data_IF_063518267677
#
_entry.id   IF_063518267677
#
_cell.length_a   1.000
_cell.length_b   1.000
_cell.length_c   1.000
_cell.angle_alpha   90.00
_cell.angle_beta   90.00
_cell.angle_gamma   90.00
#
_symmetry.space_group_name_H-M   'P 1'
#
loop_
_entity.id
_entity.type
_entity.pdbx_description
1 polymer ?
#
# COMPACT_ATOMS: atom_id res chain seq x y z
N UNK A 1 10.22 -0.48 -23.63
CA UNK A 1 10.81 -0.93 -22.14
C UNK A 1 9.61 -0.79 -21.24
N UNK A 2 10.27 -1.01 -19.86
CA UNK A 2 9.25 -1.05 -18.78
C UNK A 2 9.15 0.87 -18.33
N UNK A 3 7.30 1.54 -18.00
CA UNK A 3 7.53 2.97 -18.23
C UNK A 3 8.02 3.40 -16.38
N UNK A 4 8.27 2.90 -15.72
CA UNK A 4 8.72 2.58 -14.30
C UNK A 4 9.32 2.02 -13.65
N UNK A 5 10.16 1.90 -12.33
CA UNK A 5 10.55 1.02 -11.70
C UNK A 5 10.15 1.34 -10.23
N UNK A 6 9.45 0.59 -9.41
CA UNK A 6 9.02 0.31 -8.13
C UNK A 6 10.38 0.28 -6.91
N UNK A 7 9.80 0.74 -5.66
CA UNK A 7 11.16 0.55 -4.76
C UNK A 7 10.80 1.52 -3.39
N UNK A 8 11.50 1.12 -2.49
CA UNK A 8 11.67 2.36 -1.03
C UNK A 8 12.06 3.24 -1.13
N UNK A 9 11.79 4.12 -0.38
CA UNK A 9 12.74 5.12 0.19
C UNK A 9 13.00 5.22 1.60
N UNK A 10 14.31 4.28 1.69
CA UNK A 10 14.72 3.91 2.67
C UNK A 10 14.67 4.71 4.11
N UNK A 11 14.49 5.27 5.31
CA UNK A 11 14.65 5.57 6.38
C UNK A 11 16.47 5.34 6.78
N UNK A 12 17.45 6.32 7.16
CA UNK A 12 18.26 6.39 7.74
C UNK A 12 17.89 6.67 9.05
N UNK A 13 18.45 5.29 10.12
CA UNK A 13 17.92 5.66 11.62
C UNK A 13 18.81 5.88 12.22
N UNK A 14 19.80 6.75 12.02
CA UNK A 14 20.65 7.37 12.58
C UNK A 14 20.27 9.08 12.65
N UNK A 15 18.81 9.43 11.20
CA UNK A 15 18.28 10.93 11.19
C UNK A 15 16.90 10.67 11.53
N UNK A 16 16.78 12.04 12.06
CA UNK A 16 15.50 12.56 12.72
C UNK A 16 14.51 12.77 11.34
N UNK A 17 13.05 12.68 10.98
CA UNK A 17 12.41 12.10 9.73
C UNK A 17 12.81 14.08 8.57
N UNK A 18 12.94 14.91 9.36
CA UNK A 18 13.23 15.82 8.88
C UNK A 18 15.10 16.04 7.78
N UNK A 19 15.91 15.46 9.04
CA UNK A 19 17.04 15.51 8.09
C UNK A 19 17.04 14.10 6.97
N UNK A 20 16.27 13.17 7.25
CA UNK A 20 16.04 12.15 6.15
C UNK A 20 14.96 12.73 4.52
N UNK A 21 14.27 13.68 4.67
CA UNK A 21 13.43 14.75 3.97
C UNK A 21 14.96 15.31 3.31
N UNK A 22 15.91 15.89 3.86
CA UNK A 22 17.33 16.89 3.46
C UNK A 22 18.15 15.10 2.72
N UNK A 23 17.98 14.35 3.00
CA UNK A 23 18.97 12.79 2.86
C UNK A 23 18.10 12.39 1.07
N UNK A 24 16.81 12.39 1.24
CA UNK A 24 15.81 12.03 0.12
C UNK A 24 16.32 13.47 -0.74
N UNK A 25 16.19 14.45 -0.81
CA UNK A 25 16.59 15.67 -1.61
C UNK A 25 18.35 15.95 -2.13
N UNK A 26 19.14 14.60 -1.46
CA UNK A 26 20.64 14.66 -1.76
C UNK A 26 20.28 13.59 -2.44
N UNK A 27 19.69 12.47 -2.20
CA UNK A 27 20.03 11.21 -2.49
C UNK A 27 19.68 10.58 -4.14
N UNK A 28 17.41 11.47 -4.10
CA UNK A 28 16.61 10.58 -4.69
C UNK A 28 16.67 11.73 -5.83
N UNK A 29 16.98 13.16 -5.54
CA UNK A 29 16.52 13.95 -6.69
C UNK A 29 17.86 13.66 -7.90
N UNK A 30 18.80 13.07 -7.70
CA UNK A 30 19.98 13.09 -8.67
C UNK A 30 19.57 11.37 -9.65
N UNK A 31 18.47 10.82 -8.71
CA UNK A 31 18.08 9.51 -9.14
C UNK A 31 16.70 10.11 -10.18
N UNK A 32 16.07 10.55 -9.85
CA UNK A 32 14.51 11.29 -10.28
C UNK A 32 15.29 11.88 -11.75
N UNK A 33 16.44 12.74 -11.81
CA UNK A 33 17.14 12.91 -12.69
C UNK A 33 17.25 12.19 -14.19
N UNK A 34 17.98 11.04 -13.25
CA UNK A 34 18.58 10.22 -14.63
C UNK A 34 17.34 9.00 -15.22
N UNK A 35 16.32 8.90 -14.20
CA UNK A 35 14.95 8.16 -14.80
C UNK A 35 13.92 9.44 -15.46
N UNK A 36 13.90 11.04 -15.44
CA UNK A 36 13.41 11.49 -16.60
C UNK A 36 14.14 11.65 -17.54
N UNK A 37 15.41 11.26 -18.08
CA UNK A 37 16.52 10.82 -18.81
C UNK A 37 16.24 9.90 -19.69
N UNK A 38 15.71 8.84 -18.86
CA UNK A 38 15.07 7.51 -19.76
C UNK A 38 13.96 7.31 -19.95
N UNK A 39 13.15 8.29 -19.55
CA UNK A 39 11.52 8.50 -19.19
C UNK A 39 10.97 7.06 -19.09
N UNK A 40 11.60 7.26 -17.48
CA UNK A 40 11.10 6.60 -16.63
C UNK A 40 10.42 7.23 -15.40
N UNK A 41 9.46 6.66 -14.52
CA UNK A 41 8.80 7.15 -13.14
C UNK A 41 10.02 6.33 -11.99
N UNK A 42 10.22 6.88 -10.90
CA UNK A 42 10.32 6.06 -9.94
C UNK A 42 8.71 5.98 -8.99
N UNK A 43 8.28 4.93 -8.88
CA UNK A 43 7.22 4.83 -8.03
C UNK A 43 7.63 3.98 -6.45
N UNK A 44 7.26 4.96 -5.06
CA UNK A 44 7.23 4.55 -4.00
C UNK A 44 6.25 3.56 -3.56
N UNK A 45 6.61 1.95 -3.28
CA UNK A 45 5.48 1.40 -2.22
C UNK A 45 5.24 1.67 -0.62
N UNK A 46 4.42 1.74 -0.14
CA UNK A 46 3.79 2.50 0.83
C UNK A 46 4.36 1.47 1.99
N UNK A 47 5.00 0.90 1.86
CA UNK A 47 5.82 -0.19 2.79
C UNK A 47 5.89 0.47 4.29
N UNK A 48 5.33 0.23 5.32
CA UNK A 48 6.13 0.71 6.68
C UNK A 48 7.29 -0.35 7.44
N UNK A 49 7.38 -1.41 7.04
CA UNK A 49 8.55 -2.69 6.70
C UNK A 49 8.62 -2.42 8.53
N UNK A 50 7.81 -2.60 9.63
CA UNK A 50 8.32 -2.61 10.90
C UNK A 50 9.13 -3.53 11.21
N UNK A 51 10.02 -5.00 10.62
CA UNK A 51 10.54 -5.38 11.04
C UNK A 51 11.87 -5.65 10.76
N UNK A 52 12.11 -4.66 9.82
CA UNK A 52 13.62 -4.64 9.13
C UNK A 52 14.48 -4.20 10.19
N UNK A 53 14.11 -3.50 10.94
CA UNK A 53 15.15 -3.51 12.19
C UNK A 53 15.16 -4.05 13.20
N UNK A 54 15.98 -4.33 14.37
CA UNK A 54 15.33 -4.97 16.01
C UNK A 54 15.16 -3.99 16.55
N UNK A 55 15.52 -2.64 16.08
CA UNK A 55 15.20 -1.55 17.08
C UNK A 55 13.57 -1.25 17.47
N UNK A 56 13.44 -0.47 17.95
CA UNK A 56 11.77 -0.04 18.28
C UNK A 56 11.22 1.20 17.28
N UNK A 57 11.69 1.08 16.34
CA UNK A 57 11.11 1.99 15.37
C UNK A 57 10.46 1.23 14.16
N UNK A 58 9.29 1.37 13.96
CA UNK A 58 8.35 1.35 13.33
C UNK A 58 8.16 1.82 11.82
N UNK A 59 8.77 2.54 11.58
CA UNK A 59 8.78 2.99 10.18
C UNK A 59 9.84 3.03 9.48
N UNK A 60 10.41 2.19 8.70
CA UNK A 60 11.83 2.50 7.69
C UNK A 60 11.72 2.43 6.44
N UNK A 61 10.60 2.72 5.81
CA UNK A 61 10.32 3.75 4.86
C UNK A 61 9.45 4.82 5.11
N UNK A 62 10.34 5.70 4.43
CA UNK A 62 9.65 7.41 4.39
C UNK A 62 8.98 7.87 3.37
N UNK A 63 8.94 7.01 2.35
CA UNK A 63 6.99 7.11 1.47
C UNK A 63 5.91 6.24 1.86
N UNK A 64 6.20 6.28 3.56
CA UNK A 64 5.08 4.93 3.98
C UNK A 64 3.48 6.13 4.14
N UNK A 65 3.53 6.97 3.99
CA UNK A 65 1.87 7.49 4.45
C UNK A 65 1.38 8.82 3.43
N UNK A 66 0.52 9.42 2.85
CA UNK A 66 -0.40 10.33 2.29
C UNK A 66 0.94 11.57 2.34
N UNK A 67 0.76 11.76 3.88
CA UNK A 67 1.55 13.11 4.45
C UNK A 67 2.88 13.17 3.90
N UNK A 68 3.55 12.06 3.90
CA UNK A 68 4.65 11.91 3.91
C UNK A 68 4.90 12.22 1.89
N UNK A 69 4.04 11.67 1.06
CA UNK A 69 4.09 11.38 -0.37
C UNK A 69 4.06 12.50 -0.61
N UNK A 70 3.38 13.55 0.06
CA UNK A 70 3.21 15.22 -0.72
C UNK A 70 4.14 15.91 0.05
N UNK A 71 4.61 15.83 0.77
CA UNK A 71 6.36 15.98 1.43
C UNK A 71 7.48 15.47 0.35
N UNK A 72 7.78 14.57 0.15
CA UNK A 72 8.39 14.01 -1.12
C UNK A 72 8.30 14.94 -2.43
N UNK A 73 6.99 14.64 -3.01
CA UNK A 73 6.82 14.82 -3.75
C UNK A 73 6.97 16.62 -4.40
N UNK A 74 6.66 17.46 -3.24
CA UNK A 74 7.15 19.09 -2.50
C UNK A 74 8.85 19.16 -3.02
N UNK A 75 9.28 17.88 -2.49
CA UNK A 75 10.77 18.22 -3.07
C UNK A 75 11.23 18.00 -4.28
N UNK A 76 10.52 16.88 -4.85
CA UNK A 76 10.60 17.14 -6.38
C UNK A 76 10.30 17.48 -7.28
N UNK A 77 9.15 18.35 -7.02
CA UNK A 77 8.60 19.76 -7.70
C UNK A 77 9.89 20.48 -7.65
N UNK A 78 10.52 21.29 -6.80
CA UNK A 78 11.19 22.52 -6.44
C UNK A 78 12.25 22.06 -7.24
N UNK A 79 12.77 20.93 -7.48
CA UNK A 79 13.81 20.43 -8.38
C UNK A 79 13.56 20.35 -9.91
N UNK A 80 12.25 20.54 -10.53
CA UNK A 80 11.65 20.20 -11.91
C UNK A 80 11.59 18.70 -11.57
N UNK A 81 11.56 17.78 -11.09
CA UNK A 81 11.59 16.14 -11.50
C UNK A 81 10.11 15.53 -10.60
N UNK A 82 9.33 16.67 -9.97
CA UNK A 82 7.97 15.73 -9.62
C UNK A 82 7.18 14.90 -10.92
N UNK A 83 7.33 14.98 -11.97
CA UNK A 83 6.75 14.49 -12.86
C UNK A 83 7.36 12.91 -12.46
N UNK A 84 8.75 12.44 -12.24
CA UNK A 84 8.85 11.02 -12.02
C UNK A 84 9.29 10.22 -11.04
N UNK A 85 8.58 11.27 -9.62
CA UNK A 85 7.79 10.86 -8.50
C UNK A 85 7.31 10.36 -8.33
N UNK A 86 6.16 8.68 -8.49
CA UNK A 86 4.66 8.67 -8.21
C UNK A 86 5.00 7.72 -6.87
N UNK A 87 3.95 7.15 -6.40
CA UNK A 87 2.97 6.22 -5.84
C UNK A 87 2.66 4.79 -6.42
N UNK A 88 3.23 3.66 -6.10
CA UNK A 88 2.73 2.46 -6.58
C UNK A 88 1.94 1.99 -5.16
N UNK A 89 0.41 2.23 -5.16
CA UNK A 89 -0.44 2.09 -4.24
C UNK A 89 -0.05 0.37 -3.55
N UNK A 90 -0.30 -0.14 -2.13
CA UNK A 90 -0.05 -1.33 -1.92
C UNK A 90 -1.59 -1.09 -0.85
N UNK A 91 -3.09 -1.83 -0.94
CA UNK A 91 -4.13 -1.76 0.04
C UNK A 91 -3.45 -2.33 1.58
N UNK A 92 -2.24 -3.71 1.00
CA UNK A 92 -2.12 -4.11 2.29
C UNK A 92 -1.97 -3.26 3.64
N UNK A 93 -0.91 -2.73 3.00
CA UNK A 93 -0.23 -1.36 3.73
C UNK A 93 -0.76 -0.67 4.90
N UNK A 94 -1.56 -0.11 3.95
CA UNK A 94 -3.20 0.69 4.10
C UNK A 94 -4.23 -0.01 5.40
N UNK A 95 -4.17 -1.56 5.69
CA UNK A 95 -5.01 -2.13 6.21
C UNK A 95 -3.72 -2.14 7.54
N UNK A 96 -2.73 -3.08 7.00
CA UNK A 96 -1.70 -2.67 7.85
C UNK A 96 -1.70 -1.78 9.08
N UNK A 97 -1.69 -0.23 8.55
CA UNK A 97 -1.71 1.08 9.39
C UNK A 97 -3.03 1.58 10.03
N UNK A 98 -3.84 0.34 9.59
CA UNK A 98 -5.65 1.06 10.24
C UNK A 98 -6.20 2.10 9.35
N UNK A 99 -5.14 2.33 7.93
CA UNK A 99 -5.91 3.20 7.03
C UNK A 99 -6.78 2.69 6.13
N UNK A 100 -8.14 3.78 6.09
CA UNK A 100 -9.18 3.44 5.08
C UNK A 100 -8.68 4.11 3.81
N UNK A 101 -8.91 2.88 2.45
CA UNK A 101 -8.03 3.37 1.37
C UNK A 101 -9.27 4.36 0.93
N UNK A 102 -10.19 4.21 0.94
CA UNK A 102 -11.29 5.91 0.31
C UNK A 102 -10.70 7.03 0.86
N UNK A 103 -10.42 6.91 2.24
CA UNK A 103 -10.16 7.60 2.92
C UNK A 103 -8.62 8.70 2.59
N UNK A 104 -7.89 7.95 1.77
CA UNK A 104 -6.24 7.74 1.17
C UNK A 104 -7.05 8.64 0.02
N UNK A 105 -7.57 8.19 -0.47
CA UNK A 105 -7.34 8.75 -1.88
C UNK A 105 -8.27 10.17 -2.01
N UNK A 106 -9.19 10.07 -1.12
CA UNK A 106 -10.00 11.56 -0.71
C UNK A 106 -9.14 12.41 -0.48
N UNK A 107 -8.17 12.00 0.82
CA UNK A 107 -7.42 12.91 0.93
C UNK A 107 -6.09 13.56 0.11
N UNK A 108 -5.94 13.12 -0.74
CA UNK A 108 -5.10 13.01 -2.14
C UNK A 108 -5.75 13.93 -2.58
N UNK A 109 -7.23 13.75 -3.22
CA UNK A 109 -7.97 14.62 -4.14
C UNK A 109 -8.11 16.10 -3.56
N UNK A 110 -8.57 15.86 -2.11
CA UNK A 110 -8.63 17.32 -1.67
C UNK A 110 -7.61 18.33 -1.58
N UNK A 111 -5.95 17.47 -0.99
CA UNK A 111 -5.05 18.23 -1.16
C UNK A 111 -4.42 18.57 -2.46
N UNK A 112 -5.31 18.07 -3.87
CA UNK A 112 -4.65 18.50 -5.30
C UNK A 112 -3.41 17.38 -5.79
N UNK A 113 -3.15 15.89 -5.17
CA UNK A 113 -2.44 15.21 -5.33
C UNK A 113 -3.00 13.49 -5.62
N UNK A 114 -4.35 14.02 -5.98
CA UNK A 114 -4.83 12.69 -6.65
C UNK A 114 -4.15 11.87 -8.19
N UNK A 115 -3.04 12.78 -8.72
CA UNK A 115 -2.25 12.27 -9.73
C UNK A 115 -0.88 11.51 -9.10
N UNK A 116 -0.95 11.47 -8.00
CA UNK A 116 0.50 10.85 -7.10
C UNK A 116 0.23 8.84 -7.18
N UNK A 117 -0.88 8.46 -7.36
CA UNK A 117 -1.09 7.24 -7.62
C UNK A 117 -0.68 6.78 -8.83
N UNK A 118 0.34 5.88 -9.36
CA UNK A 118 0.33 5.35 -10.86
C UNK A 118 0.65 3.83 -10.92
N UNK A 119 0.30 3.19 -10.12
CA UNK A 119 0.11 2.14 -10.26
C UNK A 119 -0.63 1.39 -8.80
N UNK A 120 -1.12 0.20 -9.02
CA UNK A 120 -1.46 -0.40 -8.08
C UNK A 120 -0.40 -1.97 -7.43
N UNK A 121 0.05 -2.32 -5.93
CA UNK A 121 -0.31 -3.98 -5.78
C UNK A 121 -1.43 -4.13 -5.31
N UNK A 122 -1.26 -5.73 -5.86
CA UNK A 122 -2.81 -6.31 -5.30
C UNK A 122 -2.33 -7.32 -5.02
N UNK A 123 -2.16 -7.08 -2.93
CA UNK A 123 -1.86 -7.99 -2.40
C UNK A 123 -3.01 -7.25 -1.32
N UNK A 124 -3.72 -8.62 -0.55
CA UNK A 124 -4.35 -8.47 0.38
C UNK A 124 -3.91 -8.42 2.07
N UNK A 125 -4.66 -8.02 3.06
CA UNK A 125 -3.90 -7.97 4.33
C UNK A 125 -5.15 -8.08 4.98
N UNK A 126 -5.07 -9.40 5.74
CA UNK A 126 -5.99 -9.46 7.26
C UNK A 126 -5.70 -8.83 8.92
N UNK A 127 -6.35 -8.36 9.43
CA UNK A 127 -5.96 -8.37 10.61
C UNK A 127 -6.66 -9.12 11.48
N UNK A 128 -5.90 -10.13 12.48
CA UNK A 128 -6.56 -10.62 13.84
C UNK A 128 -6.48 -9.63 14.82
N UNK A 129 -7.92 -9.80 14.93
CA UNK A 129 -8.80 -9.09 16.17
C UNK A 129 -8.18 -9.40 17.78
N UNK A 130 -7.39 -10.77 18.03
CA UNK A 130 -6.75 -11.20 18.90
C UNK A 130 -5.38 -10.46 19.14
N UNK A 131 -4.78 -10.42 18.15
CA UNK A 131 -3.61 -10.05 17.94
C UNK A 131 -3.75 -8.36 18.18
N UNK A 132 -4.62 -7.35 17.43
CA UNK A 132 -4.81 -5.96 18.09
C UNK A 132 -5.43 -5.89 19.68
N UNK A 133 -6.06 -6.80 19.86
CA UNK A 133 -6.57 -6.82 21.27
C UNK A 133 -6.01 -7.13 22.68
N UNK A 134 -4.52 -7.73 22.14
CA UNK A 134 -2.62 -7.97 22.83
C UNK A 134 -2.48 -6.70 22.30
N UNK A 135 -2.10 -6.03 21.16
CA UNK A 135 -0.93 -5.70 20.75
C UNK A 135 -1.06 -4.22 20.85
N UNK A 136 -2.44 -4.07 19.67
CA UNK A 136 -2.99 -3.11 19.23
C UNK A 136 -1.97 -2.79 17.75
N UNK A 137 -1.96 -1.70 16.97
CA UNK A 137 -1.85 -2.02 15.90
C UNK A 137 0.19 -1.14 15.72
N UNK A 138 0.19 -1.19 16.67
CA UNK A 138 1.69 -1.12 17.28
C UNK A 138 2.51 -2.44 17.15
N UNK A 139 1.89 -3.70 17.13
CA UNK A 139 2.14 -4.61 16.68
C UNK A 139 3.28 -5.24 18.64
N UNK A 140 3.71 -6.37 18.62
CA UNK A 140 4.15 -6.73 19.86
C UNK A 140 5.74 -6.09 19.90
N UNK A 141 6.09 -5.31 21.06
CA UNK A 141 7.13 -4.18 21.51
C UNK A 141 7.77 -5.16 22.52
N UNK A 142 7.57 -6.22 23.16
CA UNK A 142 8.64 -6.73 24.08
C UNK A 142 8.29 -8.28 23.70
N UNK A 143 9.63 -8.73 24.78
CA UNK A 143 9.53 -10.25 24.42
C UNK A 143 9.66 -10.89 23.10
N UNK A 144 10.16 -10.42 22.06
CA UNK A 144 9.61 -10.62 20.91
C UNK A 144 10.76 -11.68 20.16
N UNK A 145 11.96 -12.09 21.09
CA UNK A 145 13.20 -12.88 20.96
C UNK A 145 14.27 -12.02 20.16
N UNK A 146 13.90 -11.13 19.41
CA UNK A 146 15.44 -10.77 18.54
C UNK A 146 16.26 -9.75 19.86
N UNK A 147 15.91 -9.91 21.04
CA UNK A 147 16.92 -9.40 21.57
C UNK A 147 17.29 -9.95 22.77
N UNK A 148 18.43 -9.95 23.32
CA UNK A 148 19.06 -10.95 24.66
C UNK A 148 19.77 -10.14 24.89
N UNK A 149 19.78 -10.15 26.56
CA UNK A 149 20.31 -9.33 27.55
C UNK A 149 20.56 -7.39 27.67
N UNK A 150 19.45 -7.23 26.64
CA UNK A 150 19.69 -5.67 26.92
C UNK A 150 20.46 -5.64 24.86
N UNK A 151 20.35 -6.15 24.47
CA UNK A 151 21.39 -6.34 22.93
C UNK A 151 20.64 -7.15 21.70
N UNK A 152 20.98 -6.55 20.67
CA UNK A 152 20.58 -7.13 19.72
C UNK A 152 21.07 -8.84 19.15
N UNK A 153 20.04 -9.49 19.30
CA UNK A 153 20.90 -10.99 18.83
C UNK A 153 21.38 -10.88 17.27
N UNK A 154 22.24 -11.48 17.55
CA UNK A 154 23.07 -11.96 16.43
C UNK A 154 23.03 -12.65 15.38
N UNK A 155 21.72 -13.56 15.65
CA UNK A 155 21.78 -14.82 14.58
C UNK A 155 20.53 -14.21 14.02
N UNK A 156 20.37 -14.01 13.04
CA UNK A 156 19.70 -13.43 11.41
C UNK A 156 18.58 -14.17 11.86
N UNK A 157 18.21 -15.48 12.03
CA UNK A 157 17.25 -16.35 12.66
C UNK A 157 16.16 -15.69 13.40
N UNK A 158 16.84 -15.09 14.22
CA UNK A 158 16.35 -14.48 15.53
C UNK A 158 16.04 -13.21 15.32
N UNK A 159 17.11 -12.26 14.44
CA UNK A 159 16.57 -10.91 14.05
C UNK A 159 14.73 -11.14 13.60
N UNK A 160 14.64 -12.66 12.27
CA UNK A 160 13.45 -12.02 11.95
C UNK A 160 12.43 -12.43 13.08
N UNK A 161 12.54 -12.40 14.27
CA UNK A 161 11.28 -11.91 15.38
C UNK A 161 10.97 -10.43 15.38
N UNK A 162 11.67 -10.02 14.78
CA UNK A 162 11.26 -8.41 14.80
C UNK A 162 10.02 -8.21 14.29
N UNK A 163 10.09 -8.72 12.74
CA UNK A 163 8.12 -8.78 12.95
C UNK A 163 7.39 -9.57 13.34
N UNK A 164 7.30 -9.67 14.48
CA UNK A 164 6.66 -9.70 15.46
C UNK A 164 5.71 -8.36 15.66
N UNK A 165 6.47 -6.89 15.27
CA UNK A 165 5.55 -5.76 15.32
C UNK A 165 4.61 -5.93 14.20
N UNK A 166 4.31 -6.77 13.28
CA UNK A 166 3.48 -6.86 12.59
C UNK A 166 2.49 -8.17 12.15
N UNK A 167 3.81 -9.47 12.54
CA UNK A 167 2.81 -10.76 12.44
C UNK A 167 1.89 -11.13 13.57
N UNK A 168 2.00 -10.49 14.77
CA UNK A 168 1.28 -10.44 15.88
C UNK A 168 -0.30 -10.58 15.78
N UNK A 169 -0.72 -9.70 14.86
CA UNK A 169 -1.84 -9.10 14.39
C UNK A 169 -2.29 -8.87 13.18
N UNK A 170 -1.50 -9.14 11.89
CA UNK A 170 -1.63 -9.21 10.46
C UNK A 170 -0.92 -10.57 9.84
N UNK A 171 -1.58 -10.67 8.48
CA UNK A 171 -0.62 -11.54 7.44
C UNK A 171 -1.07 -11.02 6.54
N UNK A 172 -0.39 -11.20 5.70
CA UNK A 172 -0.39 -10.96 3.97
C UNK A 172 -1.79 -12.32 3.17
N UNK A 173 -2.59 -11.94 2.65
CA UNK A 173 -3.05 -12.90 1.81
C UNK A 173 -3.07 -12.65 0.22
N UNK A 174 -3.16 -13.59 -0.38
CA UNK A 174 -3.46 -13.39 -2.08
C UNK A 174 -5.15 -12.75 -2.06
N UNK A 175 -5.60 -12.17 -3.25
CA UNK A 175 -6.77 -10.83 -3.84
C UNK A 175 -7.30 -12.42 -4.13
N UNK A 176 -8.60 -12.43 -3.53
CA UNK A 176 -9.22 -13.32 -3.78
C UNK A 176 -9.51 -14.73 -2.72
N UNK A 177 -8.49 -14.28 -1.46
CA UNK A 177 -8.44 -15.91 -0.58
C UNK A 177 -8.96 -15.76 0.55
N UNK A 178 -9.57 -13.87 0.91
CA UNK A 178 -10.00 -13.95 1.95
C UNK A 178 -10.83 -15.15 2.68
N UNK A 179 -11.06 -15.23 3.54
CA UNK A 179 -12.43 -16.17 3.86
C UNK A 179 -13.78 -14.73 4.14
N UNK A 180 -14.17 -15.18 3.16
CA UNK A 180 -15.70 -13.87 3.55
C UNK A 180 -15.84 -13.58 4.77
N UNK A 181 -15.49 -12.94 5.14
CA UNK A 181 -16.26 -12.44 6.04
C UNK A 181 -17.06 -10.42 6.06
N UNK A 182 -18.00 -9.96 5.69
CA UNK A 182 -18.61 -8.63 5.15
C UNK A 182 -18.11 -8.07 6.80
N UNK A 183 -17.92 -8.36 7.93
CA UNK A 183 -17.93 -7.42 8.75
C UNK A 183 -15.80 -6.79 8.49
N UNK A 184 -15.06 -7.89 8.02
CA UNK A 184 -13.62 -7.27 7.98
C UNK A 184 -13.66 -5.95 6.92
N UNK A 185 -14.70 -6.30 5.78
CA UNK A 185 -14.48 -5.34 4.78
C UNK A 185 -14.91 -4.02 5.68
N UNK A 186 -16.07 -4.18 6.34
CA UNK A 186 -16.73 -2.87 7.23
C UNK A 186 -15.87 -2.42 8.07
N UNK A 187 -14.67 -2.76 8.73
CA UNK A 187 -13.67 -2.48 10.21
C UNK A 187 -12.51 -2.40 9.40
N UNK A 188 -12.44 -2.49 7.88
CA UNK A 188 -11.35 -2.18 7.84
C UNK A 188 -10.16 -3.16 7.84
N UNK A 189 -10.69 -3.96 8.17
CA UNK A 189 -9.47 -5.30 8.74
C UNK A 189 -9.36 -6.59 7.23
N UNK A 190 -9.92 -5.94 6.40
CA UNK A 190 -9.27 -6.88 5.05
C UNK A 190 -9.74 -5.76 4.06
N UNK A 191 -8.85 -5.89 2.84
CA UNK A 191 -9.06 -5.29 1.13
C UNK A 191 -10.30 -5.17 1.07
N UNK A 192 -11.41 -4.42 1.54
CA UNK A 192 -12.32 -4.28 0.24
C UNK A 192 -12.18 -4.18 -1.13
N UNK A 193 -12.01 -4.73 -1.85
CA UNK A 193 -11.03 -5.18 -3.11
C UNK A 193 -12.20 -4.40 -4.57
N UNK A 194 -13.43 -4.60 -4.10
CA UNK A 194 -14.44 -3.64 -4.66
C UNK A 194 -14.86 -1.82 -4.78
N UNK A 195 -14.65 -2.07 -3.07
CA UNK A 195 -14.68 -0.71 -3.30
C UNK A 195 -13.50 0.05 -3.03
N UNK A 196 -12.46 -0.27 -3.50
CA UNK A 196 -10.76 0.01 -3.90
C UNK A 196 -10.57 0.49 -5.09
N UNK A 197 -11.25 -0.52 -5.91
CA UNK A 197 -10.97 -0.20 -7.53
C UNK A 197 -11.93 1.10 -7.69
N UNK A 198 -13.58 0.72 -7.05
CA UNK A 198 -14.55 2.15 -7.25
C UNK A 198 -13.95 3.32 -6.92
N UNK A 199 -13.11 3.31 -5.04
CA UNK A 199 -12.76 4.71 -4.77
C UNK A 199 -11.23 5.15 -5.94
N UNK A 200 -10.85 3.80 -6.39
CA UNK A 200 -9.60 4.57 -7.06
C UNK A 200 -10.29 5.37 -8.65
N UNK A 201 -11.08 4.89 -8.89
CA UNK A 201 -11.68 5.23 -10.44
C UNK A 201 -12.57 6.92 -9.59
N UNK A 202 -12.85 7.44 -8.65
CA UNK A 202 -13.72 8.03 -8.42
C UNK A 202 -12.76 9.14 -7.44
N UNK A 203 -12.02 9.13 -7.43
CA UNK A 203 -11.00 9.80 -6.56
C UNK A 203 -10.10 9.83 -6.91
N UNK A 204 -9.53 9.50 -7.82
CA UNK A 204 -7.86 9.72 -8.34
C UNK A 204 -7.93 10.07 -9.68
N UNK A 205 -6.87 10.98 -10.24
CA UNK A 205 -6.76 11.12 -11.89
C UNK A 205 -5.91 9.35 -12.44
N UNK A 206 -6.57 8.84 -12.93
CA UNK A 206 -5.91 7.83 -13.09
C UNK A 206 -6.29 7.54 -15.00
N UNK A 207 -5.34 7.39 -15.60
CA UNK A 207 -5.82 6.30 -16.77
C UNK A 207 -5.82 5.04 -16.61
N UNK A 208 -7.28 4.84 -16.14
CA UNK A 208 -7.33 3.55 -15.90
C UNK A 208 -6.78 2.18 -17.07
N UNK A 209 -7.37 2.30 -18.24
CA UNK A 209 -6.76 1.19 -18.81
C UNK A 209 -5.21 0.62 -19.24
N UNK A 210 -4.71 1.75 -18.55
CA UNK A 210 -3.30 1.65 -18.61
C UNK A 210 -2.30 1.67 -17.28
N UNK A 211 -3.14 2.18 -16.57
CA UNK A 211 -2.54 1.74 -14.89
C UNK A 211 -2.42 0.58 -14.66
N UNK A 212 -0.74 0.36 -14.45
CA UNK A 212 -0.88 -1.06 -14.21
C UNK A 212 -1.39 -1.74 -12.58
N UNK A 213 -1.94 -3.20 -12.81
CA UNK A 213 -2.21 -3.95 -11.34
C UNK A 213 -1.00 -4.93 -11.58
N UNK A 214 -0.08 -5.20 -10.06
CA UNK A 214 0.76 -5.65 -9.88
C UNK A 214 0.31 -6.99 -9.18
N UNK A 215 -0.14 -8.40 -9.49
CA UNK A 215 -0.93 -9.58 -8.28
C UNK A 215 0.56 -9.71 -7.71
N UNK A 216 0.61 -9.36 -6.37
CA UNK A 216 1.79 -9.90 -5.42
C UNK A 216 1.37 -11.06 -4.60
N UNK A 217 2.17 -11.63 -4.50
CA UNK A 217 2.18 -13.11 -3.81
C UNK A 217 2.72 -13.19 -2.38
N UNK A 218 2.78 -12.51 -1.30
CA UNK A 218 3.24 -12.69 0.01
C UNK A 218 2.85 -13.50 0.75
N UNK A 219 2.09 -14.71 0.85
CA UNK A 219 1.58 -15.44 1.68
C UNK A 219 2.33 -16.42 1.64
N UNK A 220 3.26 -16.41 2.79
CA UNK A 220 4.46 -17.56 3.09
C UNK A 220 4.11 -19.43 3.00
N UNK A 221 2.81 -19.53 3.54
CA UNK A 221 2.87 -21.06 3.08
C UNK A 221 3.01 -21.30 1.44
N UNK A 222 2.49 -20.28 0.61
CA UNK A 222 1.91 -20.47 -0.78
C UNK A 222 3.28 -19.73 -1.42
N UNK A 223 3.96 -19.40 -0.87
CA UNK A 223 5.52 -18.76 -1.61
C UNK A 223 6.71 -19.61 -1.30
N UNK A 224 6.43 -20.78 -0.08
CA UNK A 224 7.34 -21.74 -0.35
C UNK A 224 7.20 -23.27 -0.70
N UNK A 225 6.51 -23.26 -1.84
CA UNK A 225 6.09 -24.37 -2.27
C UNK A 225 6.30 -24.21 -3.39
N UNK A 226 6.17 -25.75 -4.03
CA UNK A 226 6.65 -26.54 -5.56
C UNK A 226 6.02 -25.51 -6.37
N UNK A 227 6.50 -24.95 -7.42
CA UNK A 227 6.37 -23.50 -8.24
C UNK A 227 5.02 -24.58 -9.23
N UNK A 228 4.85 -25.47 -9.15
CA UNK A 228 3.66 -26.10 -10.35
C UNK A 228 2.25 -25.97 -9.40
N UNK A 229 2.66 -26.28 -8.11
CA UNK A 229 1.34 -25.85 -7.26
C UNK A 229 0.82 -24.94 -6.95
N UNK A 230 2.09 -23.87 -7.09
CA UNK A 230 1.52 -21.89 -7.21
C UNK A 230 0.57 -21.79 -8.08
N UNK A 231 1.01 -22.40 -9.59
CA UNK A 231 -0.01 -21.71 -10.83
C UNK A 231 -1.16 -21.91 -10.52
N UNK A 232 -2.24 -22.72 -10.33
CA UNK A 232 -3.75 -22.53 -10.10
C UNK A 232 -3.74 -21.40 -9.12
N UNK A 233 -3.18 -21.50 -8.04
CA UNK A 233 -3.57 -20.36 -7.39
C UNK A 233 -3.03 -19.09 -7.98
N UNK A 234 -2.50 -18.33 -8.65
CA UNK A 234 -1.96 -17.67 -9.35
C UNK A 234 -3.25 -16.82 -10.24
N UNK A 235 -3.21 -18.47 -10.93
CA UNK A 235 -4.80 -18.29 -11.91
C UNK A 235 -6.11 -17.75 -11.22
N UNK A 236 -6.22 -18.16 -10.09
CA UNK A 236 -7.43 -17.91 -9.40
C UNK A 236 -7.32 -16.31 -8.84
N UNK A 237 -5.76 -15.66 -8.04
CA UNK A 237 -6.23 -14.49 -8.13
C UNK A 237 -6.64 -13.36 -9.26
N UNK A 238 -5.56 -13.89 -10.26
CA UNK A 238 -5.47 -13.05 -11.37
C UNK A 238 -6.89 -12.92 -11.88
N UNK A 239 -7.53 -13.79 -11.66
CA UNK A 239 -9.42 -14.15 -12.43
C UNK A 239 -9.98 -13.31 -11.43
N UNK A 240 -9.87 -13.35 -10.15
CA UNK A 240 -10.51 -13.15 -9.33
C UNK A 240 -10.52 -11.05 -9.75
N UNK A 241 -9.51 -10.71 -9.61
CA UNK A 241 -8.92 -9.26 -9.63
C UNK A 241 -9.41 -8.64 -10.90
N UNK A 242 -9.16 -9.79 -12.25
CA UNK A 242 -9.94 -9.11 -13.33
C UNK A 242 -11.26 -8.74 -13.10
N UNK A 243 -11.96 -9.83 -12.26
CA UNK A 243 -13.74 -9.58 -12.47
C UNK A 243 -13.88 -8.78 -11.48
N UNK A 244 -13.19 -8.43 -10.19
CA UNK A 244 -13.58 -7.46 -9.52
C UNK A 244 -13.46 -5.69 -10.37
N UNK A 245 -12.61 -6.03 -10.90
CA UNK A 245 -12.35 -4.62 -12.27
C UNK A 245 -13.24 -4.37 -12.39
N UNK A 246 -13.21 -5.29 -13.50
CA UNK A 246 -14.71 -5.01 -13.93
C UNK A 246 -16.33 -5.06 -14.18
N UNK A 247 -16.06 -5.64 -12.77
CA UNK A 247 -17.53 -5.31 -11.83
C UNK A 247 -17.44 -3.87 -11.33
N UNK A 248 -16.35 -3.27 -10.68
CA UNK A 248 -16.02 -1.95 -10.64
C UNK A 248 -15.95 -0.71 -12.12
N UNK A 249 -15.30 -1.03 -12.74
CA UNK A 249 -15.91 -0.47 -14.25
C UNK A 249 -17.69 -0.47 -14.47
N UNK A 250 -18.20 -1.41 -14.29
CA UNK A 250 -19.67 -1.55 -14.60
C UNK A 250 -20.32 -0.82 -14.05
N UNK A 251 -20.11 -0.66 -12.37
CA UNK A 251 -20.36 0.28 -11.47
C UNK A 251 -20.49 1.70 -11.31
N UNK A 252 -19.39 1.88 -11.37
CA UNK A 252 -18.87 3.06 -12.21
C UNK A 252 -19.36 3.88 -13.27
N UNK A 253 -19.73 3.06 -14.34
CA UNK A 253 -19.99 3.54 -15.63
C UNK A 253 -21.45 4.04 -15.41
N UNK A 254 -22.48 3.20 -14.52
CA UNK A 254 -23.67 3.62 -14.13
C UNK A 254 -23.90 4.56 -13.60
N UNK A 255 -22.77 4.53 -12.41
CA UNK A 255 -23.32 5.74 -11.32
C UNK A 255 -22.75 7.09 -11.91
N UNK A 256 -21.62 7.36 -12.57
CA UNK A 256 -20.85 8.46 -12.92
C UNK A 256 -21.30 8.98 -14.50
N UNK A 257 -21.72 7.74 -15.30
CA UNK A 257 -22.14 8.42 -16.81
C UNK A 257 -23.66 7.81 -17.18
N UNK A 258 -24.26 7.18 -17.19
CA UNK A 258 -25.31 6.19 -17.13
C UNK A 258 -26.75 7.44 -16.58
N UNK A 259 -26.72 7.35 -15.68
CA UNK A 259 -27.87 7.73 -14.45
C UNK A 259 -27.41 9.64 -14.61
N UNK A 260 -26.15 10.09 -14.69
CA UNK A 260 -26.28 11.70 -14.94
C UNK A 260 -26.44 11.85 -16.11
N UNK A 261 -26.47 11.25 -17.43
CA UNK A 261 -26.98 11.78 -18.79
C UNK A 261 -28.45 11.69 -18.75
N UNK A 262 -28.98 11.02 -18.05
CA UNK A 262 -30.76 10.65 -18.04
C UNK A 262 -30.91 11.50 -17.06
N UNK A 263 -30.47 12.39 -16.38
CA UNK A 263 -30.70 13.41 -15.26
C UNK A 263 -31.36 12.55 -13.51
N UNK A 264 -30.63 11.79 -13.74
CA UNK A 264 -31.26 10.49 -12.79
C UNK A 264 -30.48 10.64 -11.38
N UNK A 265 -30.43 11.23 -9.91
CA UNK A 265 -29.36 11.11 -9.17
C UNK A 265 -29.13 9.08 -9.13
N UNK A 266 -27.57 9.41 -8.84
CA UNK A 266 -27.31 8.08 -8.17
C UNK A 266 -27.98 7.91 -6.52
N UNK A 267 -28.37 6.39 -6.91
CA UNK A 267 -29.35 5.99 -5.75
C UNK A 267 -28.31 5.34 -4.41
N UNK A 268 -28.76 5.75 -3.17
CA UNK A 268 -28.52 4.89 -2.02
C UNK A 268 -27.31 5.87 -1.46
N UNK A 269 -26.73 5.71 -0.51
CA UNK A 269 -25.48 6.05 0.17
C UNK A 269 -24.44 5.14 0.32
N UNK A 270 -23.54 5.52 -0.44
CA UNK A 270 -21.75 4.51 -0.46
C UNK A 270 -21.15 4.94 0.73
N UNK A 271 -19.92 4.33 0.78
CA UNK A 271 -19.07 4.48 1.78
C UNK A 271 -18.80 6.15 1.73
N UNK A 272 -18.85 6.82 3.06
CA UNK A 272 -17.75 7.99 2.90
C UNK A 272 -16.30 8.12 3.48
N UNK A 273 -15.76 9.03 2.63
CA UNK A 273 -14.23 9.14 3.71
C UNK A 273 -14.70 9.35 4.93
N UNK A 274 -13.90 9.04 5.95
CA UNK A 274 -13.17 9.54 7.26
C UNK A 274 -14.02 8.97 8.21
N UNK A 275 -15.29 8.09 7.89
CA UNK A 275 -16.11 7.18 8.94
C UNK A 275 -15.24 6.19 9.61
N UNK A 276 -15.64 6.59 11.00
CA UNK A 276 -15.35 5.94 11.99
C UNK A 276 -15.86 4.47 12.38
#
# INVERSE_FOLDING_TARGET
GVPAVCGFVGRNQQLSMDQNLQDFEDSFVPLLAEARARDLQYRVEQCPMPGWTTGDNFHNNIGYTPGTWIALHRICERHGVGEQFRIHYDPSHAVLMGQDTRSIFQLLRDEGYAFLVAGFHVKGQVVDSRGVSAWGYGGQSVERGDWKDGEPSREPAEQGMAWKKQSVFCEHELPGTARHDPLAYLQNRSVDWLDHQLAARELLELDVPNTPLIVEHEYGPARVQERESLLPILKGSIAFTRRIDEAAACMYALQQQVLPAQGIPVQGVGREPYRS
#
